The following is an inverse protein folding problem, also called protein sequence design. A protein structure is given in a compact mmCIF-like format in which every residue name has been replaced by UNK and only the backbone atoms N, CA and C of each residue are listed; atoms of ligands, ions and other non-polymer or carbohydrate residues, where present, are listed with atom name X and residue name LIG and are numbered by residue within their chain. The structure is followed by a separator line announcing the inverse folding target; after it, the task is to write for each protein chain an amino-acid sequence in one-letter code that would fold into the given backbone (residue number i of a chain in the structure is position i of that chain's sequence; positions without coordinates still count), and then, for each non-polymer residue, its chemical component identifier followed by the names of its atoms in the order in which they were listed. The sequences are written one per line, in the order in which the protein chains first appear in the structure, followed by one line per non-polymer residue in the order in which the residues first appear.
data_IF_119283868321
#
_entry.id   IF_119283868321
#
_cell.length_a   1.000
_cell.length_b   1.000
_cell.length_c   1.000
_cell.angle_alpha   90.00
_cell.angle_beta   90.00
_cell.angle_gamma   90.00
#
_symmetry.space_group_name_H-M   'P 1'
#
loop_
_entity.id
_entity.type
_entity.pdbx_description
1 polymer ?
#
# COMPACT_ATOMS: atom_id res chain seq x y z
N UNK A 1 -2.19 -29.61 -71.72
CA UNK A 1 -2.50 -28.75 -72.78
C UNK A 1 -1.53 -28.05 -71.94
N UNK A 2 -0.33 -27.44 -72.32
CA UNK A 2 -0.05 -26.13 -72.20
C UNK A 2 1.53 -25.86 -70.42
N UNK A 3 2.47 -26.60 -70.74
CA UNK A 3 3.35 -25.82 -70.34
C UNK A 3 3.89 -24.81 -71.19
N UNK A 4 5.04 -23.97 -70.72
CA UNK A 4 6.23 -23.83 -70.19
C UNK A 4 6.09 -22.50 -69.48
N UNK A 5 7.13 -21.53 -69.24
CA UNK A 5 8.77 -21.72 -69.01
C UNK A 5 9.70 -21.18 -68.10
N UNK A 6 10.76 -21.87 -67.95
CA UNK A 6 12.05 -21.00 -67.20
C UNK A 6 12.54 -20.02 -66.56
N UNK A 7 13.37 -19.62 -65.91
CA UNK A 7 14.78 -20.40 -66.39
C UNK A 7 15.79 -19.65 -64.76
N UNK A 8 17.01 -20.63 -64.73
CA UNK A 8 18.20 -20.68 -64.31
C UNK A 8 18.77 -19.28 -63.67
N UNK A 9 19.92 -19.03 -63.12
CA UNK A 9 20.73 -20.32 -62.23
C UNK A 9 21.18 -19.24 -61.18
N UNK A 10 22.02 -20.02 -60.03
CA UNK A 10 23.34 -19.91 -59.58
C UNK A 10 24.31 -18.61 -59.20
N UNK A 11 24.58 -18.15 -58.04
CA UNK A 11 25.85 -18.15 -57.89
C UNK A 11 26.17 -17.87 -56.18
N UNK A 12 27.47 -18.22 -55.74
CA UNK A 12 27.48 -17.91 -53.93
C UNK A 12 28.28 -16.62 -53.79
N UNK A 13 29.07 -16.14 -52.86
CA UNK A 13 29.97 -15.41 -52.46
C UNK A 13 31.64 -15.15 -52.79
N UNK A 14 31.59 -13.98 -52.34
CA UNK A 14 33.13 -13.06 -51.41
C UNK A 14 33.70 -12.37 -52.33
N UNK A 15 33.47 -10.98 -51.02
CA UNK A 15 34.60 -10.88 -50.49
C UNK A 15 35.63 -9.72 -51.08
N UNK A 16 36.24 -8.46 -50.44
CA UNK A 16 37.04 -7.52 -50.78
C UNK A 16 36.80 -6.80 -49.28
N UNK A 17 37.76 -5.89 -48.51
CA UNK A 17 39.31 -6.48 -48.27
C UNK A 17 39.61 -4.92 -47.24
N UNK A 18 40.70 -4.62 -46.57
CA UNK A 18 40.88 -4.01 -45.72
C UNK A 18 41.47 -2.60 -46.39
N UNK A 19 42.19 -1.70 -45.48
CA UNK A 19 42.67 0.09 -45.45
C UNK A 19 42.60 1.06 -44.98
N UNK A 20 43.46 0.78 -43.89
CA UNK A 20 44.24 1.85 -43.13
C UNK A 20 43.86 2.86 -42.47
N UNK A 21 44.55 3.22 -41.25
CA UNK A 21 44.62 4.70 -41.03
C UNK A 21 45.71 5.39 -41.49
N UNK A 22 45.85 6.70 -41.32
CA UNK A 22 46.64 7.63 -40.58
C UNK A 22 46.31 8.67 -39.06
N UNK A 23 47.21 9.44 -38.59
CA UNK A 23 47.18 10.35 -37.48
C UNK A 23 47.18 11.72 -37.94
N UNK A 24 46.02 12.42 -36.79
CA UNK A 24 46.65 13.42 -35.99
C UNK A 24 47.45 14.39 -36.67
N UNK A 25 46.78 16.13 -36.75
CA UNK A 25 47.90 16.51 -35.57
C UNK A 25 46.81 17.50 -34.39
N UNK A 26 47.61 17.72 -33.93
CA UNK A 26 47.47 18.80 -32.20
C UNK A 26 47.39 20.33 -33.00
N UNK A 27 46.44 21.28 -32.59
CA UNK A 27 46.85 22.66 -32.58
C UNK A 27 46.61 23.22 -30.96
N UNK A 28 47.22 23.81 -30.52
CA UNK A 28 47.08 24.98 -29.74
C UNK A 28 46.91 26.09 -30.11
N UNK A 29 45.70 26.49 -29.44
CA UNK A 29 45.71 28.29 -29.18
C UNK A 29 44.84 28.83 -28.77
N UNK A 30 45.29 29.86 -27.31
CA UNK A 30 44.65 30.77 -27.16
C UNK A 30 43.11 31.13 -26.67
N UNK A 31 42.56 31.66 -25.90
CA UNK A 31 41.44 32.22 -25.44
C UNK A 31 40.82 33.21 -25.69
N UNK A 32 39.80 33.57 -26.07
CA UNK A 32 38.76 34.52 -25.84
C UNK A 32 37.45 33.82 -24.66
N UNK A 33 36.88 34.50 -23.48
CA UNK A 33 35.75 33.96 -23.09
C UNK A 33 34.23 34.19 -24.20
N UNK A 34 33.79 33.56 -24.09
CA UNK A 34 32.21 33.48 -25.10
C UNK A 34 31.40 34.05 -24.20
N UNK A 35 30.49 34.74 -24.74
CA UNK A 35 29.46 35.32 -23.81
C UNK A 35 28.09 34.64 -22.69
N UNK A 36 27.82 35.30 -21.82
CA UNK A 36 27.12 34.14 -20.76
C UNK A 36 26.10 33.79 -21.40
N UNK A 37 26.01 32.37 -20.86
CA UNK A 37 24.72 31.95 -21.22
C UNK A 37 23.47 32.24 -20.91
N UNK A 38 22.53 32.93 -21.07
CA UNK A 38 21.21 33.25 -20.64
C UNK A 38 20.04 32.30 -19.67
N UNK A 39 20.49 32.97 -18.55
CA UNK A 39 19.47 31.96 -17.56
C UNK A 39 18.13 32.03 -17.92
N UNK A 40 17.30 30.67 -17.87
CA UNK A 40 15.99 30.18 -18.41
C UNK A 40 15.45 31.08 -16.87
N UNK A 41 14.37 31.30 -17.22
CA UNK A 41 13.43 32.18 -15.88
C UNK A 41 12.68 30.53 -15.48
N UNK A 42 12.94 30.88 -14.13
CA UNK A 42 12.73 29.67 -13.54
C UNK A 42 10.87 29.75 -12.97
N UNK A 43 10.38 28.54 -13.82
CA UNK A 43 8.78 28.19 -13.47
C UNK A 43 8.74 28.08 -12.68
N UNK A 44 9.16 27.61 -11.74
CA UNK A 44 8.52 27.12 -9.80
C UNK A 44 7.78 28.84 -9.51
N UNK A 45 8.43 30.18 -9.61
CA UNK A 45 7.75 30.72 -9.25
C UNK A 45 6.18 31.47 -10.12
N UNK A 46 5.68 31.18 -11.47
CA UNK A 46 4.97 31.15 -12.22
C UNK A 46 3.51 30.87 -11.84
N UNK A 47 3.81 29.96 -10.90
CA UNK A 47 2.35 28.57 -10.87
C UNK A 47 2.06 29.31 -9.16
N UNK A 48 2.56 29.71 -8.44
CA UNK A 48 2.33 30.08 -7.12
C UNK A 48 1.82 31.27 -7.20
N UNK A 49 2.06 32.63 -8.63
CA UNK A 49 1.23 33.31 -8.45
C UNK A 49 -0.15 33.59 -9.04
N UNK A 50 0.04 32.51 -10.12
CA UNK A 50 -1.56 31.99 -10.72
C UNK A 50 -2.27 31.72 -10.16
N UNK A 51 -2.28 30.14 -8.85
CA UNK A 51 -2.82 30.59 -7.83
C UNK A 51 -3.38 30.87 -6.67
N UNK A 52 -2.54 32.16 -6.09
CA UNK A 52 -2.84 33.08 -5.78
C UNK A 52 -4.18 33.98 -6.36
N UNK A 53 -3.88 34.26 -7.66
CA UNK A 53 -4.97 35.04 -8.68
C UNK A 53 -6.28 34.16 -8.17
N UNK A 54 -6.52 33.17 -8.84
CA UNK A 54 -7.60 31.82 -8.44
C UNK A 54 -8.00 32.16 -7.32
N UNK A 55 -7.45 32.12 -6.21
CA UNK A 55 -7.90 32.17 -4.59
C UNK A 55 -8.65 33.45 -4.13
N UNK A 56 -7.86 34.82 -5.19
CA UNK A 56 -8.14 36.15 -4.69
C UNK A 56 -9.91 36.37 -5.61
N UNK A 57 -10.23 35.46 -6.79
CA UNK A 57 -11.23 35.70 -7.47
C UNK A 57 -12.43 34.78 -6.97
N UNK A 58 -11.87 33.85 -6.51
CA UNK A 58 -12.89 32.76 -5.51
C UNK A 58 -13.36 33.55 -4.04
N UNK A 59 -12.51 34.44 -3.51
CA UNK A 59 -12.99 35.01 -1.91
C UNK A 59 -14.08 36.16 -2.82
N UNK A 60 -14.11 36.22 -3.40
CA UNK A 60 -14.68 38.18 -4.40
C UNK A 60 -16.16 37.35 -4.81
N UNK A 61 -16.04 36.23 -4.97
CA UNK A 61 -17.37 35.36 -5.62
C UNK A 61 -18.17 34.73 -4.59
N UNK A 62 -17.88 34.49 -3.56
CA UNK A 62 -18.65 33.75 -2.42
C UNK A 62 -19.35 34.32 -1.42
N UNK A 63 -20.82 34.41 -1.52
CA UNK A 63 -21.83 35.16 -0.94
C UNK A 63 -21.03 34.90 0.71
N UNK A 64 -21.55 36.09 1.46
CA UNK A 64 -21.03 36.52 3.22
C UNK A 64 -22.13 35.21 3.82
N UNK A 65 -20.56 34.74 4.93
CA UNK A 65 -21.67 33.55 5.49
C UNK A 65 -22.75 33.89 6.74
N UNK A 66 -23.24 35.21 6.25
CA UNK A 66 -24.13 35.80 7.59
C UNK A 66 -25.57 35.42 7.51
N UNK A 67 -25.79 34.70 6.22
CA UNK A 67 -27.43 34.21 5.88
C UNK A 67 -27.72 33.37 5.76
N UNK A 68 -27.14 32.46 6.51
CA UNK A 68 -27.90 30.31 7.04
C UNK A 68 -27.46 30.39 8.38
N UNK A 69 -27.47 31.39 9.36
CA UNK A 69 -28.38 31.34 10.57
C UNK A 69 -29.67 31.99 11.42
N UNK A 70 -31.01 31.21 10.68
CA UNK A 70 -31.57 30.93 10.99
C UNK A 70 -32.76 29.67 10.56
N UNK A 71 -32.92 28.99 11.62
CA UNK A 71 -33.69 27.98 12.10
C UNK A 71 -35.04 28.12 11.83
N UNK A 72 -36.47 27.85 10.50
CA UNK A 72 -37.37 27.80 11.00
C UNK A 72 -37.36 26.77 12.13
N UNK A 73 -38.54 26.64 13.03
CA UNK A 73 -39.19 25.99 14.15
C UNK A 73 -40.06 25.46 14.30
N UNK A 74 -40.40 24.45 14.15
CA UNK A 74 -41.88 23.75 14.39
C UNK A 74 -42.00 22.07 15.06
N UNK A 75 -42.71 22.21 16.59
CA UNK A 75 -43.09 21.33 17.24
C UNK A 75 -44.10 20.08 16.12
N UNK A 76 -43.91 18.50 16.45
CA UNK A 76 -45.13 17.90 16.68
C UNK A 76 -45.16 17.28 18.18
N UNK A 77 -46.07 16.66 18.81
CA UNK A 77 -45.65 16.21 20.37
C UNK A 77 -46.82 14.85 20.13
N UNK A 78 -46.36 14.05 20.66
CA UNK A 78 -47.15 12.40 20.47
C UNK A 78 -48.36 11.89 20.70
N UNK A 79 -49.08 10.87 20.44
CA UNK A 79 -49.98 10.24 20.48
C UNK A 79 -49.51 9.01 20.79
N UNK A 80 -50.78 8.08 21.47
CA UNK A 80 -50.49 7.25 22.72
C UNK A 80 -51.48 5.84 22.48
N UNK A 81 -50.61 4.74 23.19
CA UNK A 81 -51.91 3.51 23.63
C UNK A 81 -52.16 2.49 22.46
N UNK A 82 -52.23 1.48 22.58
CA UNK A 82 -51.77 0.23 23.43
C UNK A 82 -52.45 -0.93 22.92
N UNK A 83 -52.07 -1.89 24.29
CA UNK A 83 -52.51 -3.18 24.29
C UNK A 83 -51.67 -4.51 23.82
N UNK A 84 -51.33 -5.40 25.02
CA UNK A 84 -51.59 -6.64 25.03
C UNK A 84 -52.61 -7.39 25.52
N UNK A 85 -52.42 -8.42 26.31
CA UNK A 85 -51.34 -9.49 26.47
C UNK A 85 -51.56 -10.75 26.07
N UNK A 86 -50.79 -12.02 25.86
CA UNK A 86 -50.68 -13.26 26.40
C UNK A 86 -49.57 -14.30 26.77
N UNK A 87 -49.19 -15.11 27.96
CA UNK A 87 -47.92 -15.57 27.88
C UNK A 87 -48.55 -17.06 27.66
N UNK A 88 -47.57 -18.06 27.38
CA UNK A 88 -47.21 -19.57 26.94
C UNK A 88 -46.24 -19.75 27.92
N UNK A 89 -46.03 -21.13 28.29
CA UNK A 89 -45.05 -21.82 29.41
C UNK A 89 -44.26 -22.03 28.73
N UNK A 90 -42.48 -22.22 29.30
CA UNK A 90 -41.73 -23.33 29.20
C UNK A 90 -41.85 -24.66 29.27
N UNK A 91 -41.28 -25.91 29.19
CA UNK A 91 -40.09 -26.30 30.12
C UNK A 91 -38.68 -26.54 29.66
N UNK A 92 -37.99 -26.77 30.49
CA UNK A 92 -36.60 -27.81 30.35
C UNK A 92 -37.13 -28.70 30.68
N UNK A 93 -35.55 -29.96 30.00
CA UNK A 93 -35.58 -30.32 31.37
C UNK A 93 -33.62 -30.93 31.10
N UNK A 94 -32.75 -30.22 32.39
CA UNK A 94 -31.57 -31.21 32.62
C UNK A 94 -30.29 -31.94 31.55
N UNK A 95 -29.06 -31.96 32.99
CA UNK A 95 -27.95 -32.35 33.01
C UNK A 95 -27.49 -34.32 33.13
N UNK A 96 -27.23 -34.71 32.31
CA UNK A 96 -26.52 -36.07 33.10
C UNK A 96 -24.86 -36.11 32.40
N UNK A 97 -24.14 -36.23 33.64
CA UNK A 97 -22.72 -36.99 33.20
C UNK A 97 -22.68 -38.06 33.76
N UNK A 98 -21.32 -39.49 33.48
CA UNK A 98 -20.81 -39.68 34.51
C UNK A 98 -19.48 -39.60 34.30
N UNK A 99 -18.42 -39.93 35.02
CA UNK A 99 -17.30 -40.46 35.75
C UNK A 99 -15.86 -40.79 34.61
N UNK A 100 -15.01 -40.09 35.48
CA UNK A 100 -13.40 -40.14 35.10
C UNK A 100 -13.01 -41.86 34.92
N UNK A 101 -11.22 -41.36 34.41
CA UNK A 101 -10.99 -42.33 34.25
C UNK A 101 -9.31 -41.68 34.23
N UNK A 102 -8.35 -41.36 35.65
CA UNK A 102 -7.48 -41.15 35.41
C UNK A 102 -6.02 -41.97 34.71
N UNK A 103 -5.17 -41.46 33.89
CA UNK A 103 -4.04 -41.93 33.57
C UNK A 103 -3.35 -41.39 33.60
N UNK A 104 -1.93 -41.23 34.05
CA UNK A 104 -0.33 -40.16 34.09
C UNK A 104 0.63 -40.26 33.71
N UNK A 105 1.29 -39.06 33.22
CA UNK A 105 3.00 -39.08 32.93
C UNK A 105 3.01 -39.98 31.25
N UNK A 106 4.09 -39.46 30.39
CA UNK A 106 4.62 -38.05 30.97
C UNK A 106 4.83 -37.08 29.88
N UNK A 107 5.12 -35.94 29.63
CA UNK A 107 5.09 -35.44 29.61
C UNK A 107 6.54 -35.10 27.92
N UNK A 108 5.82 -35.22 26.77
CA UNK A 108 6.14 -34.86 25.16
C UNK A 108 5.52 -34.71 24.13
N UNK A 109 5.08 -33.69 23.47
CA UNK A 109 5.22 -33.23 22.16
C UNK A 109 5.12 -32.12 22.17
N UNK A 110 5.47 -31.05 20.91
CA UNK A 110 5.01 -30.39 20.52
C UNK A 110 3.47 -31.28 18.93
N UNK A 111 2.76 -30.65 19.20
CA UNK A 111 1.52 -30.73 18.31
C UNK A 111 0.68 -30.06 17.82
N UNK A 112 1.47 -29.64 16.47
CA UNK A 112 0.23 -28.96 14.80
C UNK A 112 -0.26 -29.67 15.12
N UNK A 113 -1.79 -29.00 16.21
CA UNK A 113 -2.95 -29.55 15.73
C UNK A 113 -4.50 -28.48 16.02
N UNK A 114 -5.40 -28.38 14.58
CA UNK A 114 -6.39 -27.36 14.70
C UNK A 114 -7.23 -28.77 15.53
N UNK A 115 -7.85 -28.28 16.91
CA UNK A 115 -9.05 -28.45 17.68
C UNK A 115 -10.19 -27.39 17.46
N UNK A 116 -10.83 -27.53 17.57
CA UNK A 116 -12.03 -26.06 17.79
C UNK A 116 -11.83 -24.78 18.84
N UNK A 117 -10.02 -24.37 18.30
CA UNK A 117 -8.64 -23.57 19.12
C UNK A 117 -8.70 -21.83 18.35
N UNK A 118 -9.48 -20.94 19.57
CA UNK A 118 -9.13 -19.91 19.14
C UNK A 118 -8.04 -19.66 18.27
N UNK A 119 -7.85 -18.56 17.07
CA UNK A 119 -6.99 -18.04 16.33
C UNK A 119 -6.39 -17.03 17.68
N UNK A 120 -5.57 -17.36 17.64
CA UNK A 120 -5.09 -16.53 19.05
C UNK A 120 -3.44 -15.62 18.55
N UNK A 121 -3.94 -14.44 17.61
CA UNK A 121 -3.01 -13.87 16.96
C UNK A 121 -2.67 -12.49 18.24
N UNK A 122 -1.13 -12.33 18.21
CA UNK A 122 -0.62 -11.49 18.65
C UNK A 122 0.41 -9.99 18.03
N UNK A 123 0.15 -9.06 18.34
CA UNK A 123 0.85 -7.87 18.00
C UNK A 123 0.20 -7.79 16.60
N UNK A 124 1.47 -7.59 15.57
CA UNK A 124 0.99 -7.07 13.99
C UNK A 124 0.28 -7.80 13.44
N UNK A 125 0.25 -9.24 13.74
CA UNK A 125 -0.84 -10.27 13.23
C UNK A 125 -2.43 -9.94 13.70
N UNK A 126 -2.46 -8.74 14.79
CA UNK A 126 -3.99 -8.52 14.93
C UNK A 126 -4.23 -7.31 14.40
N UNK A 127 -3.25 -6.58 13.38
CA UNK A 127 -3.43 -5.42 12.69
C UNK A 127 -3.80 -5.55 11.33
N UNK A 128 -3.05 -7.07 10.99
CA UNK A 128 -3.43 -7.59 9.64
C UNK A 128 -4.91 -7.76 9.62
N UNK A 129 -5.34 -8.20 10.59
CA UNK A 129 -6.91 -8.50 10.68
C UNK A 129 -8.00 -7.25 10.69
N UNK A 130 -7.35 -6.63 11.41
CA UNK A 130 -7.95 -5.28 11.90
C UNK A 130 -8.09 -4.45 10.43
N UNK A 131 -7.21 -4.54 9.56
CA UNK A 131 -6.98 -3.77 7.80
C UNK A 131 -8.20 -4.67 7.06
N UNK A 132 -7.67 -6.02 7.42
CA UNK A 132 -8.54 -6.82 6.20
C UNK A 132 -10.14 -6.76 6.46
N UNK A 133 -10.45 -6.23 7.63
CA UNK A 133 -12.21 -5.91 8.33
C UNK A 133 -12.66 -4.85 7.81
N UNK A 134 -11.94 -4.08 8.07
CA UNK A 134 -11.83 -2.82 7.23
C UNK A 134 -12.10 -2.41 5.64
N UNK A 135 -11.18 -3.98 5.08
CA UNK A 135 -11.61 -3.68 3.31
C UNK A 135 -12.50 -4.51 3.03
N UNK A 136 -13.37 -5.25 3.97
CA UNK A 136 -14.63 -5.91 4.19
C UNK A 136 -15.51 -5.11 4.11
N UNK A 137 -15.45 -4.05 5.43
CA UNK A 137 -16.68 -3.02 5.15
C UNK A 137 -16.54 -2.02 4.64
N UNK A 138 -15.55 -1.74 4.06
CA UNK A 138 -15.62 -0.49 2.72
C UNK A 138 -16.42 -1.70 1.54
N UNK A 139 -16.35 -2.61 1.31
CA UNK A 139 -16.56 -3.47 0.10
C UNK A 139 -18.08 -3.73 0.11
N UNK A 140 -18.02 -4.33 1.71
CA UNK A 140 -19.89 -4.56 1.56
C UNK A 140 -20.78 -3.21 2.27
N UNK A 141 -19.57 -1.82 1.63
CA UNK A 141 -20.94 -0.56 1.93
C UNK A 141 -21.54 -0.04 0.99
N UNK A 142 -22.42 0.85 0.79
CA UNK A 142 -23.37 1.31 -0.38
C UNK A 142 -22.31 1.99 -1.37
N UNK A 143 -21.37 2.36 -0.79
CA UNK A 143 -20.24 2.88 -2.07
C UNK A 143 -18.84 2.85 -1.85
N UNK A 144 -18.46 1.52 -1.66
CA UNK A 144 -17.31 1.01 -1.82
C UNK A 144 -15.86 2.08 -2.25
N UNK A 145 -15.27 2.57 -1.86
CA UNK A 145 -13.81 2.95 -1.90
C UNK A 145 -12.99 2.14 -2.64
N UNK A 146 -13.01 0.98 -2.15
CA UNK A 146 -11.87 -0.47 -2.53
C UNK A 146 -12.55 -1.30 -3.42
N UNK A 147 -13.80 -1.74 -2.92
CA UNK A 147 -14.64 -2.61 -3.31
C UNK A 147 -14.02 -4.12 -3.00
N UNK A 148 -13.00 -4.08 -2.29
CA UNK A 148 -12.31 -5.26 -2.27
C UNK A 148 -13.43 -6.50 -1.65
N UNK A 149 -13.97 -7.72 -2.65
CA UNK A 149 -14.61 -9.24 -2.48
C UNK A 149 -13.93 -10.16 -1.95
N UNK A 150 -12.53 -9.82 -1.93
CA UNK A 150 -11.72 -10.90 -1.51
C UNK A 150 -11.84 -10.95 0.00
N UNK A 151 -11.72 -9.88 0.24
CA UNK A 151 -11.65 -9.03 1.76
C UNK A 151 -12.81 -9.91 2.67
N UNK A 152 -13.82 -9.67 2.03
CA UNK A 152 -14.95 -10.15 2.51
C UNK A 152 -15.47 -11.61 2.56
N UNK A 153 -14.83 -12.05 1.45
CA UNK A 153 -14.70 -13.84 1.38
C UNK A 153 -13.75 -14.40 2.56
N UNK A 154 -12.28 -13.69 2.59
CA UNK A 154 -11.70 -14.32 3.49
C UNK A 154 -12.42 -14.19 5.12
N UNK A 155 -12.80 -12.72 5.48
CA UNK A 155 -13.57 -12.42 6.77
C UNK A 155 -14.65 -13.27 6.98
N UNK A 156 -15.46 -14.21 5.62
CA UNK A 156 -16.68 -15.05 6.29
C UNK A 156 -16.24 -16.21 6.76
N UNK A 157 -14.58 -16.33 6.34
CA UNK A 157 -13.71 -18.14 6.28
C UNK A 157 -13.46 -17.72 7.70
N UNK A 158 -12.80 -16.49 7.95
CA UNK A 158 -12.17 -16.75 8.84
C UNK A 158 -13.56 -16.60 10.23
N UNK A 159 -14.16 -15.97 10.16
CA UNK A 159 -15.85 -15.99 10.87
C UNK A 159 -16.62 -17.31 11.34
N UNK A 160 -16.36 -18.07 10.23
CA UNK A 160 -16.76 -19.59 10.31
C UNK A 160 -15.62 -20.81 11.04
N UNK A 161 -14.63 -19.92 10.83
CA UNK A 161 -13.77 -20.88 11.75
C UNK A 161 -13.52 -19.49 13.08
N UNK A 162 -14.71 -19.26 13.83
CA UNK A 162 -15.11 -19.06 15.54
C UNK A 162 -14.53 -17.31 15.75
N UNK A 163 -13.82 -16.68 14.89
CA UNK A 163 -13.45 -15.40 15.40
C UNK A 163 -14.17 -14.51 15.33
N UNK A 164 -14.22 -13.98 16.23
CA UNK A 164 -15.02 -12.27 16.57
C UNK A 164 -14.31 -11.28 16.18
N UNK A 165 -14.58 -10.38 15.22
CA UNK A 165 -13.93 -9.28 14.68
C UNK A 165 -14.66 -8.12 15.60
N UNK A 166 -15.31 -8.30 16.22
CA UNK A 166 -15.38 -7.28 17.24
C UNK A 166 -14.27 -7.17 18.30
N UNK A 167 -13.81 -8.11 18.61
CA UNK A 167 -12.19 -7.66 19.60
C UNK A 167 -11.31 -6.86 18.71
N UNK A 168 -11.43 -6.22 17.63
CA UNK A 168 -10.23 -5.91 16.85
C UNK A 168 -10.84 -4.22 16.68
N UNK A 169 -12.02 -4.09 16.92
CA UNK A 169 -13.15 -2.78 17.26
C UNK A 169 -13.44 -2.12 18.29
N UNK A 170 -12.35 -1.01 18.28
CA UNK A 170 -12.38 0.03 19.50
C UNK A 170 -14.23 0.91 19.79
N UNK A 171 -14.93 1.08 18.30
CA UNK A 171 -15.96 1.85 18.60
C UNK A 171 -16.07 1.71 17.23
N UNK A 172 -17.89 1.72 16.55
CA UNK A 172 -18.27 1.61 15.33
C UNK A 172 -18.47 2.89 15.08
N UNK A 173 -17.84 3.95 15.40
CA UNK A 173 -17.23 5.28 14.77
C UNK A 173 -15.65 5.16 14.28
N UNK A 174 -14.99 4.76 15.20
CA UNK A 174 -13.61 4.22 14.76
C UNK A 174 -13.82 3.73 13.49
N UNK A 175 -14.40 2.51 13.69
CA UNK A 175 -14.46 1.39 12.88
C UNK A 175 -14.96 1.48 11.05
N UNK A 176 -15.53 2.88 10.91
CA UNK A 176 -16.32 3.58 9.69
C UNK A 176 -15.11 4.40 9.41
N UNK A 177 -14.18 4.88 10.16
CA UNK A 177 -13.09 6.16 9.81
C UNK A 177 -11.60 4.96 9.34
N UNK A 178 -11.48 4.01 10.25
CA UNK A 178 -10.53 3.36 9.83
C UNK A 178 -10.72 2.40 8.45
N UNK A 179 -12.02 2.12 8.32
CA UNK A 179 -12.72 1.62 6.94
C UNK A 179 -12.38 2.28 5.76
N UNK A 180 -12.60 3.30 6.12
CA UNK A 180 -12.18 4.86 4.71
C UNK A 180 -11.04 4.95 4.66
N UNK A 181 -10.28 5.06 5.83
CA UNK A 181 -8.69 5.61 5.74
C UNK A 181 -7.88 4.18 5.37
N UNK A 182 -8.13 2.87 5.57
CA UNK A 182 -7.29 1.63 5.07
C UNK A 182 -7.92 1.33 3.43
N UNK A 183 -9.32 1.40 2.95
CA UNK A 183 -9.53 1.26 2.01
C UNK A 183 -9.07 2.10 1.04
N UNK A 184 -9.11 3.25 1.00
CA UNK A 184 -8.66 4.58 0.64
C UNK A 184 -6.92 4.60 0.13
N UNK A 185 -6.65 4.33 1.26
CA UNK A 185 -4.59 4.11 1.36
C UNK A 185 -4.37 2.61 -0.02
N UNK A 186 -4.87 1.47 0.62
CA UNK A 186 -4.85 0.58 -0.67
C UNK A 186 -5.55 1.19 -1.98
N UNK A 187 -6.59 2.29 -2.43
CA UNK A 187 -7.33 2.01 -3.43
C UNK A 187 -5.79 3.02 -3.95
N UNK A 188 -5.05 3.90 -3.62
CA UNK A 188 -4.03 4.44 -4.17
C UNK A 188 -2.82 3.44 -4.01
N UNK A 189 -2.35 2.87 -3.54
CA UNK A 189 -1.24 2.23 -3.91
C UNK A 189 -1.59 1.16 -5.24
N UNK A 190 -2.62 0.75 -5.30
CA UNK A 190 -3.25 0.16 -6.21
C UNK A 190 -3.57 0.78 -7.35
N UNK A 191 -3.55 1.77 -7.85
CA UNK A 191 -3.23 2.99 -8.98
C UNK A 191 -2.31 3.67 -9.34
N UNK A 192 -1.20 3.19 -8.54
CA UNK A 192 -0.09 3.78 -8.64
C UNK A 192 0.88 2.41 -9.08
N UNK A 193 0.55 1.25 -8.40
CA UNK A 193 0.89 -0.16 -8.98
C UNK A 193 0.29 -0.01 -10.49
N UNK A 194 -0.76 0.29 -10.68
CA UNK A 194 -1.06 0.19 -11.91
C UNK A 194 -0.80 1.09 -13.05
N UNK A 195 -0.53 2.42 -12.53
CA UNK A 195 0.53 3.62 -13.32
C UNK A 195 1.85 2.69 -13.93
N UNK A 196 2.84 2.06 -12.49
CA UNK A 196 3.73 1.43 -12.80
C UNK A 196 3.40 0.34 -14.25
N UNK A 197 3.05 -0.58 -14.04
CA UNK A 197 2.62 -1.72 -14.63
C UNK A 197 1.67 -1.01 -16.42
N UNK A 198 1.15 -0.12 -16.58
CA UNK A 198 1.21 0.70 -17.49
C UNK A 198 2.53 1.15 -18.71
N UNK A 199 3.17 1.91 -17.97
CA UNK A 199 4.45 2.43 -18.04
C UNK A 199 5.29 1.28 -18.40
N UNK A 200 5.41 0.06 -17.87
CA UNK A 200 5.95 -0.93 -18.06
C UNK A 200 5.48 -1.82 -18.86
N UNK A 201 4.59 -1.60 -20.35
CA UNK A 201 3.81 -3.17 -20.79
C UNK A 201 4.51 -4.25 -21.13
N UNK A 202 5.34 -4.64 -20.74
CA UNK A 202 6.29 -6.11 -21.20
C UNK A 202 6.69 -6.60 -19.93
N UNK A 203 7.39 -7.30 -20.03
CA UNK A 203 8.19 -7.93 -18.76
C UNK A 203 8.73 -7.07 -17.24
N UNK A 204 8.36 -7.06 -16.05
CA UNK A 204 7.93 -6.53 -14.99
C UNK A 204 7.89 -6.96 -13.48
N UNK A 205 8.80 -6.74 -12.68
CA UNK A 205 8.54 -7.64 -11.52
C UNK A 205 7.77 -6.67 -10.26
N UNK A 206 7.03 -6.90 -9.88
CA UNK A 206 6.51 -6.40 -8.70
C UNK A 206 6.94 -6.89 -7.58
N UNK A 207 7.83 -6.36 -6.40
CA UNK A 207 7.57 -6.93 -4.86
C UNK A 207 7.14 -6.58 -3.99
N UNK A 208 6.02 -6.75 -3.54
CA UNK A 208 4.96 -7.00 -2.39
C UNK A 208 5.38 -7.06 -1.04
N UNK A 209 5.98 -6.36 -0.41
CA UNK A 209 6.65 -6.34 1.15
C UNK A 209 5.76 -5.99 2.20
N UNK A 210 6.15 -6.94 3.14
CA UNK A 210 4.23 -6.88 4.43
C UNK A 210 3.01 -7.22 3.38
N UNK A 211 3.39 -8.06 2.58
CA UNK A 211 1.80 -8.41 1.79
C UNK A 211 0.83 -9.06 2.63
N UNK A 212 1.05 -9.36 3.97
CA UNK A 212 0.01 -10.00 4.92
C UNK A 212 -1.40 -10.33 4.19
N UNK A 213 -2.71 -9.81 4.95
CA UNK A 213 -3.61 -10.65 3.96
C UNK A 213 -4.41 -9.24 3.14
N UNK A 214 -3.48 -8.98 2.51
CA UNK A 214 -4.13 -7.88 1.31
C UNK A 214 -3.60 -8.96 0.35
N UNK A 215 -4.90 -8.41 -0.62
CA UNK A 215 -5.68 -8.68 -1.69
C UNK A 215 -5.21 -8.44 -3.24
N UNK A 216 -3.95 -7.00 -2.88
CA UNK A 216 -3.72 -6.75 -4.39
C UNK A 216 -3.33 -7.67 -5.43
N UNK A 217 -2.26 -9.02 -5.50
CA UNK A 217 -2.09 -9.69 -6.31
C UNK A 217 -3.31 -10.32 -6.95
N UNK A 218 -4.85 -10.27 -6.32
CA UNK A 218 -6.19 -10.81 -6.80
C UNK A 218 -6.70 -9.53 -7.27
N UNK A 219 -6.33 -8.69 -6.79
CA UNK A 219 -7.55 -7.35 -7.70
C UNK A 219 -6.79 -6.38 -8.51
N UNK A 220 -5.44 -6.36 -8.75
CA UNK A 220 -4.83 -5.52 -9.42
C UNK A 220 -4.75 -6.23 -10.83
N UNK A 221 -4.76 -5.86 -11.94
CA UNK A 221 -4.34 -6.56 -13.32
C UNK A 221 -2.93 -6.21 -13.24
N UNK A 222 -2.29 -7.22 -13.14
CA UNK A 222 -0.83 -7.06 -13.17
C UNK A 222 -0.24 -8.29 -14.36
N UNK A 223 -1.43 -9.20 -14.41
CA UNK A 223 -1.05 -10.39 -15.48
C UNK A 223 -0.35 -9.92 -16.95
N UNK A 224 0.77 -10.63 -17.24
CA UNK A 224 1.05 -10.60 -18.70
C UNK A 224 2.42 -11.39 -18.92
N UNK A 225 2.89 -11.31 -20.21
CA UNK A 225 3.94 -11.85 -20.28
C UNK A 225 5.30 -11.18 -19.58
N UNK A 226 5.90 -12.68 -18.76
CA UNK A 226 7.50 -11.89 -18.57
C UNK A 226 7.24 -11.24 -17.28
N UNK A 227 6.07 -11.48 -16.88
CA UNK A 227 5.65 -10.43 -15.59
C UNK A 227 5.86 -11.64 -13.78
N UNK A 228 6.30 -11.25 -12.75
CA UNK A 228 6.29 -11.72 -11.93
C UNK A 228 5.84 -10.74 -11.04
N UNK A 229 4.81 -11.69 -9.95
CA UNK A 229 4.30 -10.80 -8.87
C UNK A 229 5.03 -11.20 -7.50
N UNK A 230 6.25 -11.27 -6.71
CA UNK A 230 6.07 -11.74 -5.74
C UNK A 230 5.88 -10.88 -3.74
N UNK A 231 4.61 -11.67 -3.47
CA UNK A 231 4.28 -11.03 -2.47
C UNK A 231 5.23 -11.96 -1.17
N UNK A 232 5.75 -10.96 -0.09
CA UNK A 232 6.35 -11.39 0.44
C UNK A 232 6.62 -10.77 2.00
N UNK A 233 6.16 -11.61 2.87
CA UNK A 233 6.16 -11.45 4.86
C UNK A 233 6.98 -12.49 5.50
N UNK A 234 7.07 -11.99 6.91
CA UNK A 234 7.24 -13.06 7.91
C UNK A 234 6.59 -14.53 7.51
N UNK A 235 7.16 -15.34 8.47
CA UNK A 235 7.04 -16.95 7.68
C UNK A 235 5.35 -16.85 8.98
N UNK A 236 4.65 -16.27 10.01
CA UNK A 236 3.26 -16.08 10.25
C UNK A 236 2.32 -15.88 9.86
N UNK A 237 2.65 -14.64 8.98
CA UNK A 237 1.93 -14.01 7.99
C UNK A 237 1.99 -14.76 6.86
N UNK A 238 2.87 -15.21 6.18
CA UNK A 238 2.53 -16.60 5.00
C UNK A 238 2.21 -17.91 5.31
N UNK A 239 2.09 -18.40 6.52
CA UNK A 239 1.24 -19.13 6.42
C UNK A 239 -0.52 -19.48 7.11
N UNK A 240 -1.10 -18.02 7.62
CA UNK A 240 -1.97 -17.43 7.58
C UNK A 240 -2.19 -17.14 6.09
N UNK A 241 -1.94 -16.66 4.95
CA UNK A 241 -2.55 -16.46 3.69
C UNK A 241 -2.32 -17.73 2.71
N UNK A 242 -1.65 -18.38 3.38
CA UNK A 242 -1.68 -20.10 2.64
C UNK A 242 -2.66 -20.91 2.97
N UNK A 243 -3.21 -21.09 4.54
CA UNK A 243 -4.80 -21.06 4.94
C UNK A 243 -6.16 -20.51 4.33
N UNK A 244 -5.55 -18.79 4.36
CA UNK A 244 -7.11 -18.09 4.10
C UNK A 244 -7.06 -17.78 2.68
N UNK A 245 -5.93 -17.64 1.78
CA UNK A 245 -5.96 -17.02 0.91
C UNK A 245 -5.86 -18.07 -0.50
N UNK A 246 -6.77 -18.03 -1.61
CA UNK A 246 -5.97 -18.56 -2.99
C UNK A 246 -5.02 -17.68 -3.39
N UNK A 247 -3.96 -18.38 -4.06
CA UNK A 247 -3.09 -17.81 -4.84
C UNK A 247 -3.77 -17.37 -6.67
N UNK A 248 -3.30 -16.06 -7.21
CA UNK A 248 -3.76 -15.82 -8.07
C UNK A 248 -3.53 -17.02 -9.57
N UNK A 249 -4.87 -17.02 -10.02
CA UNK A 249 -5.14 -17.77 -10.93
C UNK A 249 -4.17 -17.81 -12.05
N UNK A 250 -3.59 -18.85 -12.05
CA UNK A 250 -1.69 -19.17 -13.39
C UNK A 250 -2.35 -18.78 -14.96
N UNK A 251 -1.67 -18.12 -15.46
CA UNK A 251 -1.77 -17.41 -16.57
C UNK A 251 -1.14 -16.65 -17.35
N UNK A 252 -0.86 -15.40 -17.68
CA UNK A 252 0.29 -15.57 -18.39
C UNK A 252 1.44 -14.22 -17.34
N UNK A 253 1.23 -13.77 -16.50
CA UNK A 253 2.48 -14.32 -15.40
C UNK A 253 2.82 -15.09 -14.43
N UNK A 254 3.94 -15.02 -14.05
CA UNK A 254 4.44 -15.64 -12.32
C UNK A 254 3.72 -15.47 -11.07
N UNK A 255 3.54 -15.72 -10.56
CA UNK A 255 3.15 -15.52 -8.68
C UNK A 255 4.25 -16.04 -7.97
N UNK A 256 4.60 -15.65 -6.93
CA UNK A 256 5.43 -16.45 -5.87
C UNK A 256 4.78 -15.61 -4.41
N UNK A 257 4.67 -16.97 -3.60
CA UNK A 257 4.59 -16.09 -2.14
C UNK A 257 5.89 -16.68 -1.02
N UNK A 258 6.70 -15.75 -0.85
CA UNK A 258 7.96 -15.76 0.21
C UNK A 258 7.89 -15.48 1.14
N UNK A 259 8.79 -15.82 2.01
CA UNK A 259 9.28 -15.90 3.25
C UNK A 259 10.89 -15.10 4.09
N UNK A 260 11.08 -14.12 3.56
CA UNK A 260 12.01 -13.70 3.29
C UNK A 260 12.64 -12.88 5.08
N UNK A 261 13.93 -13.39 5.32
CA UNK A 261 14.47 -11.81 5.96
C UNK A 261 14.80 -10.97 5.88
N UNK A 262 14.53 -10.03 5.86
CA UNK A 262 14.19 -8.40 5.13
C UNK A 262 15.83 -7.57 6.04
N UNK A 263 16.07 -8.54 7.03
CA UNK A 263 17.38 -8.07 7.49
C UNK A 263 18.59 -8.32 6.65
N UNK A 264 18.37 -9.72 6.17
CA UNK A 264 20.04 -10.04 5.50
C UNK A 264 20.22 -9.59 4.20
N UNK A 265 21.39 -9.38 3.53
CA UNK A 265 21.56 -8.55 2.66
C UNK A 265 21.60 -9.48 1.63
N UNK A 266 21.20 -10.63 1.36
CA UNK A 266 21.33 -11.24 0.55
C UNK A 266 20.04 -11.72 -0.04
N UNK A 267 18.60 -11.51 0.57
CA UNK A 267 17.63 -11.87 0.32
C UNK A 267 17.09 -12.02 -1.04
N UNK A 268 17.06 -11.03 -1.50
CA UNK A 268 16.65 -10.61 -3.36
C UNK A 268 17.64 -11.15 -3.87
N UNK A 269 18.84 -11.88 -3.61
CA UNK A 269 19.63 -13.26 -4.53
C UNK A 269 19.09 -14.46 -3.89
N UNK A 270 18.86 -14.54 -3.12
CA UNK A 270 18.78 -16.06 -2.42
C UNK A 270 16.94 -16.55 -3.47
N UNK A 271 15.61 -15.72 -3.48
CA UNK A 271 14.81 -15.70 -3.92
C UNK A 271 14.81 -15.37 -5.31
N UNK A 272 15.96 -14.85 -5.87
CA UNK A 272 16.10 -15.32 -7.04
C UNK A 272 15.21 -14.06 -8.04
N UNK A 273 15.28 -12.89 -7.25
CA UNK A 273 14.57 -11.89 -7.66
C UNK A 273 15.14 -11.31 -9.53
N UNK A 274 14.38 -11.32 -10.49
CA UNK A 274 15.30 -10.67 -11.74
C UNK A 274 15.54 -9.56 -11.87
N UNK A 275 16.71 -9.61 -12.29
CA UNK A 275 17.00 -8.16 -12.80
C UNK A 275 17.68 -7.89 -14.04
N UNK A 276 16.86 -8.59 -14.94
CA UNK A 276 16.42 -7.95 -16.12
C UNK A 276 15.25 -7.10 -16.71
N UNK A 277 14.49 -7.04 -15.65
CA UNK A 277 13.56 -5.66 -16.14
C UNK A 277 13.31 -5.05 -15.30
N UNK A 278 12.45 -4.09 -15.12
CA UNK A 278 12.01 -3.10 -14.18
C UNK A 278 11.62 -3.73 -12.83
N UNK A 279 11.83 -2.97 -12.02
CA UNK A 279 11.47 -3.44 -10.75
C UNK A 279 10.34 -2.60 -9.99
N UNK A 280 9.02 -3.10 -9.63
CA UNK A 280 8.52 -2.02 -8.29
C UNK A 280 8.71 -2.48 -7.06
N UNK A 281 9.01 -2.06 -6.29
CA UNK A 281 8.94 -2.24 -4.68
C UNK A 281 7.92 -1.86 -4.30
N UNK A 282 6.81 -2.51 -3.53
CA UNK A 282 5.58 -1.57 -2.98
C UNK A 282 5.51 -1.89 -1.74
N UNK A 283 4.96 -1.55 -0.27
CA UNK A 283 4.45 -1.81 0.93
C UNK A 283 3.75 -1.23 1.45
N UNK A 284 2.42 -1.66 2.08
CA UNK A 284 1.76 -0.80 2.95
C UNK A 284 1.76 -1.14 4.44
N UNK A 285 2.16 -0.11 5.47
CA UNK A 285 1.73 -0.43 6.61
C UNK A 285 2.97 -0.44 7.39
N UNK A 286 4.25 -1.46 6.48
CA UNK A 286 5.18 -2.03 7.30
C UNK A 286 6.26 -0.81 7.66
N UNK A 287 6.68 0.42 7.29
CA UNK A 287 7.60 1.18 7.99
C UNK A 287 6.89 1.74 9.64
N UNK A 288 5.88 1.87 9.99
CA UNK A 288 5.67 2.50 11.49
C UNK A 288 6.67 1.32 12.54
N UNK A 289 6.46 0.03 11.83
CA UNK A 289 6.93 -1.73 12.96
C UNK A 289 8.55 -1.31 13.14
N UNK A 290 8.96 -0.62 11.65
CA UNK A 290 10.65 -0.81 12.16
C UNK A 290 11.14 0.58 12.41
N UNK A 291 12.65 -0.17 12.77
CA UNK A 291 13.64 0.79 13.44
C UNK A 291 14.28 1.99 12.52
N UNK A 292 13.90 3.18 12.49
CA UNK A 292 15.04 3.90 11.82
C UNK A 292 16.01 3.38 10.92
N UNK A 293 17.04 2.62 11.87
CA UNK A 293 18.21 1.54 10.96
C UNK A 293 17.28 0.10 10.23
N UNK A 294 16.74 -0.20 10.68
CA UNK A 294 16.17 -1.36 9.99
C UNK A 294 15.02 -0.85 8.42
N UNK A 295 14.79 0.52 8.70
CA UNK A 295 13.90 1.12 7.36
C UNK A 295 15.43 1.80 6.28
N UNK A 296 15.66 2.29 6.95
CA UNK A 296 17.00 2.60 6.37
C UNK A 296 18.01 1.37 5.57
N UNK A 297 18.57 0.40 6.07
CA UNK A 297 18.91 -1.02 6.00
C UNK A 297 17.96 -1.43 4.70
N UNK A 298 16.83 -1.83 5.05
CA UNK A 298 15.89 -2.37 3.95
C UNK A 298 16.04 -1.45 2.67
N UNK A 299 15.92 -0.30 3.31
CA UNK A 299 15.90 0.92 1.54
C UNK A 299 17.34 0.29 0.84
N UNK A 300 18.10 0.64 1.57
CA UNK A 300 19.30 0.33 1.29
C UNK A 300 20.08 -0.87 0.38
N UNK A 301 19.49 -2.11 0.76
CA UNK A 301 19.72 -3.20 0.77
C UNK A 301 19.40 -3.56 -1.14
N UNK A 302 17.55 -3.37 -0.87
CA UNK A 302 16.71 -3.17 -1.74
C UNK A 302 17.76 -1.77 -3.21
N UNK A 303 17.71 -1.07 -3.48
CA UNK A 303 18.59 0.26 -3.90
C UNK A 303 19.71 -0.67 -4.94
N UNK A 304 20.59 -0.70 -3.49
CA UNK A 304 21.73 -1.96 -3.95
C UNK A 304 21.60 -2.77 -4.60
N UNK A 305 20.68 -3.54 -4.59
CA UNK A 305 20.77 -4.95 -5.04
C UNK A 305 20.77 -4.58 -6.54
N UNK A 306 19.30 -3.66 -7.58
CA UNK A 306 19.05 -3.53 -8.34
C UNK A 306 19.76 -2.53 -8.95
N UNK A 307 20.57 -1.37 -8.56
CA UNK A 307 21.22 -0.40 -8.72
C UNK A 307 22.59 -1.21 -9.70
N UNK A 308 23.19 -2.25 -8.41
CA UNK A 308 24.48 -2.49 -9.39
C UNK A 308 24.47 -3.63 -10.20
N UNK A 309 23.02 -3.84 -10.54
CA UNK A 309 22.68 -4.67 -11.92
C UNK A 309 22.33 -3.95 -12.77
N UNK A 310 22.72 -2.15 -12.74
CA UNK A 310 21.58 -1.60 -13.82
C UNK A 310 20.27 -1.74 -13.99
N UNK A 311 19.66 -1.88 -13.08
CA UNK A 311 18.04 -2.03 -13.12
C UNK A 311 17.37 -0.70 -12.23
N UNK A 312 16.46 0.11 -13.00
CA UNK A 312 15.83 0.82 -12.98
C UNK A 312 14.43 0.76 -12.29
N UNK A 313 14.27 1.45 -11.33
CA UNK A 313 12.92 0.80 -10.45
C UNK A 313 11.77 2.03 -9.50
N UNK A 314 11.05 1.98 -8.93
CA UNK A 314 10.31 2.48 -8.25
C UNK A 314 9.90 2.18 -6.72
N UNK A 315 10.00 2.55 -5.63
CA UNK A 315 9.68 2.22 -4.47
C UNK A 315 8.44 2.91 -4.39
N UNK A 316 7.08 2.36 -3.86
CA UNK A 316 5.75 3.12 -3.78
C UNK A 316 5.80 2.70 -2.42
N UNK A 317 5.17 3.17 -1.36
CA UNK A 317 4.71 3.27 0.10
C UNK A 317 3.83 4.17 0.68
N UNK A 318 2.91 3.98 1.86
CA UNK A 318 3.13 4.89 2.87
C UNK A 318 4.36 4.96 4.15
N UNK A 319 3.71 6.16 4.65
CA UNK A 319 4.53 6.45 5.91
C UNK A 319 3.51 7.72 6.82
N UNK A 320 3.90 6.51 8.14
CA UNK A 320 3.13 8.32 9.10
C UNK A 320 4.37 9.09 9.23
N UNK A 321 3.85 10.90 9.56
CA UNK A 321 4.60 11.43 9.95
C UNK A 321 4.47 11.51 11.55
N UNK A 322 5.26 12.54 12.45
CA UNK A 322 5.89 12.43 13.58
C UNK A 322 4.50 13.03 14.45
N UNK A 323 3.50 13.76 14.06
CA UNK A 323 2.22 13.97 14.69
C UNK A 323 1.32 13.23 14.56
N UNK A 324 0.85 12.09 13.43
CA UNK A 324 0.51 10.91 13.73
C UNK A 324 0.78 10.26 14.49
N UNK A 325 2.09 10.00 14.68
CA UNK A 325 3.10 8.65 15.65
C UNK A 325 2.52 9.22 16.60
N UNK A 326 2.86 10.53 17.30
CA UNK A 326 3.00 10.91 18.28
C UNK A 326 1.13 10.59 18.90
N UNK A 327 0.11 10.76 18.47
CA UNK A 327 -1.10 10.91 18.49
C UNK A 327 -1.47 9.74 18.42
N UNK A 328 -0.81 8.50 17.83
CA UNK A 328 -1.56 7.00 17.81
C UNK A 328 -0.60 6.62 19.07
N UNK A 329 0.57 7.07 19.07
CA UNK A 329 1.19 6.20 20.49
C UNK A 329 0.84 6.75 21.97
N UNK A 330 0.20 7.93 21.51
CA UNK A 330 -0.07 8.73 22.67
C UNK A 330 -2.21 7.84 23.11
N UNK A 331 -2.63 8.10 22.34
CA UNK A 331 -3.94 7.73 22.59
C UNK A 331 -4.26 6.02 22.45
N UNK A 332 -3.96 5.33 21.61
CA UNK A 332 -3.75 4.16 21.53
C UNK A 332 -2.83 3.16 22.00
N UNK A 333 -2.22 4.10 23.71
CA UNK A 333 -1.34 3.60 24.28
C UNK A 333 -2.03 1.87 25.29
N UNK A 334 -3.08 2.25 24.91
CA UNK A 334 -3.85 0.96 25.96
C UNK A 334 -3.79 -0.29 24.66
N UNK A 335 -4.43 -0.13 23.77
CA UNK A 335 -4.13 -0.99 22.63
C UNK A 335 -3.10 -1.51 22.12
N UNK A 336 -2.13 -0.61 21.89
CA UNK A 336 -0.77 -0.69 21.71
C UNK A 336 0.36 -1.89 23.26
N UNK A 337 0.35 -1.25 24.05
CA UNK A 337 0.42 -2.17 25.18
C UNK A 337 -0.57 -3.68 25.39
N UNK A 338 -1.40 -3.69 24.86
CA UNK A 338 -2.09 -5.04 25.08
C UNK A 338 -1.61 -5.52 23.27
N UNK A 339 -0.89 -4.97 22.64
CA UNK A 339 -0.69 -6.02 20.77
C UNK A 339 1.09 -5.82 20.89
N UNK A 340 1.35 -5.81 22.40
CA UNK A 340 3.18 -5.36 22.02
C UNK A 340 4.00 -4.44 21.13
N UNK A 341 3.05 -4.14 20.23
CA UNK A 341 3.65 -3.16 19.40
C UNK A 341 3.91 -1.24 19.70
N UNK A 342 4.74 -0.29 18.66
CA UNK A 342 4.65 0.71 19.06
C UNK A 342 5.18 0.88 17.84
N UNK A 343 4.82 2.47 17.04
CA UNK A 343 5.63 2.70 16.32
C UNK A 343 6.65 3.86 16.26
N UNK A 344 7.71 3.06 15.66
CA UNK A 344 9.08 3.61 15.75
C UNK A 344 9.90 4.35 15.02
N UNK A 345 9.00 4.07 14.17
CA UNK A 345 9.75 5.11 12.62
C UNK A 345 8.43 6.30 12.00
N UNK A 346 8.98 7.39 11.63
CA UNK A 346 7.96 8.26 11.21
C UNK A 346 8.86 9.05 9.96
N UNK A 347 8.42 9.65 8.96
CA UNK A 347 8.89 10.42 7.86
C UNK A 347 8.18 11.53 7.49
N UNK A 348 8.68 12.83 7.84
CA UNK A 348 8.32 14.11 8.01
C UNK A 348 8.51 14.65 6.32
N UNK A 349 10.03 14.56 6.10
CA UNK A 349 10.12 15.13 4.53
C UNK A 349 10.57 13.75 4.10
N UNK A 350 10.17 13.40 2.87
CA UNK A 350 10.63 12.42 2.25
C UNK A 350 12.10 12.66 1.57
N UNK A 351 12.90 13.83 1.26
CA UNK A 351 14.01 14.48 0.81
C UNK A 351 14.98 13.06 1.78
N UNK A 352 15.17 13.30 3.70
CA UNK A 352 15.59 12.48 4.20
C UNK A 352 16.08 11.09 3.70
N UNK A 353 15.06 10.51 3.77
CA UNK A 353 15.58 9.33 2.52
C UNK A 353 16.51 9.39 2.04
N UNK A 354 16.71 10.05 0.54
CA UNK A 354 17.06 10.32 -0.68
C UNK A 354 18.75 10.48 0.06
N UNK A 355 18.81 11.31 1.50
CA UNK A 355 20.20 11.58 2.36
C UNK A 355 20.60 10.77 3.05
N UNK A 356 19.45 9.21 3.39
CA UNK A 356 20.31 8.09 4.03
C UNK A 356 20.41 7.03 2.50
N UNK A 357 19.39 7.14 1.74
CA UNK A 357 19.90 6.01 0.81
C UNK A 357 20.17 6.30 0.00
N UNK A 358 21.65 6.28 -0.09
CA UNK A 358 22.24 6.56 -2.00
C UNK A 358 21.66 5.83 -2.33
N UNK A 359 21.16 6.40 -4.25
CA UNK A 359 20.87 6.38 -4.88
C UNK A 359 19.72 6.80 -4.91
N UNK A 360 18.68 6.23 -3.98
CA UNK A 360 17.20 6.46 -3.85
C UNK A 360 16.72 7.90 -4.58
N UNK A 361 16.21 8.12 -4.91
CA UNK A 361 15.52 9.66 -5.27
C UNK A 361 13.97 10.09 -5.00
N UNK A 362 13.18 11.13 -4.38
CA UNK A 362 11.86 10.94 -4.07
C UNK A 362 11.32 11.55 -5.53
N UNK A 363 10.24 10.76 -5.70
CA UNK A 363 9.95 11.61 -7.15
C UNK A 363 8.38 12.32 -7.10
N UNK A 364 7.37 11.59 -6.55
CA UNK A 364 6.03 12.17 -5.71
C UNK A 364 5.49 12.07 -4.81
N UNK A 365 4.68 12.53 -4.51
CA UNK A 365 3.35 12.41 -3.73
C UNK A 365 2.22 11.21 -4.35
N UNK A 366 2.09 10.05 -3.46
CA UNK A 366 0.38 9.30 -4.17
C UNK A 366 -0.84 9.85 -2.77
N UNK A 367 -0.28 10.58 -2.22
CA UNK A 367 -1.68 10.91 -1.51
C UNK A 367 -0.84 11.63 0.13
N UNK A 368 -1.41 12.76 0.64
CA UNK A 368 -1.71 13.02 2.06
C UNK A 368 -2.31 12.51 3.03
N UNK A 369 -2.00 12.42 4.20
CA UNK A 369 -2.90 11.54 5.18
C UNK A 369 -4.38 11.97 5.46
N UNK A 370 -4.59 13.56 4.91
CA UNK A 370 -5.89 14.25 5.50
C UNK A 370 -6.49 13.54 3.80
N UNK A 371 -5.97 13.18 2.90
CA UNK A 371 -6.99 12.44 1.49
C UNK A 371 -7.50 11.50 2.04
N UNK A 372 -6.97 10.70 2.73
CA UNK A 372 -7.50 9.30 3.28
C UNK A 372 -9.18 9.68 4.16
N UNK A 373 -9.44 10.58 4.88
CA UNK A 373 -9.85 10.91 5.57
C UNK A 373 -11.88 12.06 4.51
N UNK A 374 -11.07 11.92 3.09
CA UNK A 374 -12.58 13.01 2.74
C UNK A 374 -13.54 12.42 2.42
N UNK A 375 -14.63 11.87 3.61
CA UNK A 375 -15.78 11.81 2.62
C UNK A 375 -16.66 12.86 2.13
N UNK A 376 -18.10 12.45 1.56
CA UNK A 376 -18.31 13.46 1.15
C UNK A 376 -19.54 14.51 1.81
N UNK A 377 -19.63 16.01 2.26
CA UNK A 377 -20.52 16.35 3.41
C UNK A 377 -19.62 17.46 3.90
N UNK A 378 -20.44 17.86 4.61
CA UNK A 378 -19.63 19.38 5.87
C UNK A 378 -17.96 18.81 6.48
N UNK A 379 -18.13 17.17 6.77
CA UNK A 379 -16.74 16.85 7.52
C UNK A 379 -15.95 17.14 6.11
N UNK A 380 -16.28 16.19 5.32
CA UNK A 380 -14.92 16.51 4.24
C UNK A 380 -14.54 17.63 3.87
N UNK A 381 -15.42 18.74 3.46
CA UNK A 381 -15.20 20.46 3.61
C UNK A 381 -13.97 20.27 4.87
N UNK A 382 -14.28 20.13 5.81
CA UNK A 382 -13.69 20.62 7.07
C UNK A 382 -12.17 20.20 7.08
N UNK A 383 -12.55 18.46 6.67
CA UNK A 383 -11.29 17.69 6.40
C UNK A 383 -10.02 18.27 5.17
N UNK A 384 -10.80 18.29 3.89
CA UNK A 384 -10.40 19.25 2.77
C UNK A 384 -9.54 20.19 3.22
N UNK A 385 -10.22 20.96 3.87
CA UNK A 385 -9.67 22.59 4.58
C UNK A 385 -8.53 22.57 5.21
N UNK A 386 -9.07 21.81 6.48
CA UNK A 386 -7.62 21.21 7.17
C UNK A 386 -6.46 20.71 6.05
N UNK A 387 -6.55 20.04 5.43
CA UNK A 387 -5.29 19.08 4.49
C UNK A 387 -4.92 20.26 3.98
N UNK A 388 -5.67 21.17 3.04
CA UNK A 388 -5.10 22.14 2.09
C UNK A 388 -4.53 23.29 3.30
N UNK A 389 -4.77 23.77 4.48
CA UNK A 389 -4.15 24.24 5.42
C UNK A 389 -2.50 24.06 5.96
N UNK A 390 -2.86 22.55 5.87
CA UNK A 390 -1.71 22.04 6.38
C UNK A 390 -0.41 21.82 5.68
N UNK A 391 -1.30 21.79 3.99
CA UNK A 391 -0.16 21.49 2.87
C UNK A 391 0.41 23.50 2.27
N UNK A 392 -0.56 24.35 2.82
CA UNK A 392 0.00 25.62 3.04
C UNK A 392 1.00 26.27 3.58
N UNK A 393 0.64 25.52 5.01
CA UNK A 393 1.56 25.53 6.31
C UNK A 393 3.19 24.85 5.95
N UNK A 394 3.16 23.58 4.77
CA UNK A 394 4.37 22.72 4.87
C UNK A 394 4.50 21.57 5.91
N UNK A 395 3.29 21.50 7.00
CA UNK A 395 3.16 20.36 8.00
C UNK A 395 2.68 19.33 7.52
N UNK A 396 1.68 18.76 5.87
CA UNK A 396 1.45 17.75 5.99
C UNK A 396 2.50 16.97 6.09
N UNK A 397 3.52 16.57 6.12
CA UNK A 397 4.26 15.80 6.16
C UNK A 397 4.69 15.10 7.51
N UNK A 398 4.33 15.92 8.81
CA UNK A 398 4.10 15.64 10.05
C UNK A 398 3.02 14.76 10.31
N UNK A 399 2.02 14.50 8.89
CA UNK A 399 0.71 13.44 9.30
C UNK A 399 1.24 12.56 8.61
N UNK A 400 2.18 12.25 7.43
CA UNK A 400 2.41 11.11 6.47
C UNK A 400 1.57 11.14 5.46
N UNK A 401 1.78 10.56 4.57
CA UNK A 401 0.95 10.08 3.13
C UNK A 401 1.64 9.15 2.38
N UNK A 402 1.42 8.73 1.62
CA UNK A 402 2.23 7.71 0.41
C UNK A 402 2.78 8.89 -0.60
N UNK A 403 4.30 8.13 -0.73
CA UNK A 403 5.73 8.52 -1.64
C UNK A 403 5.97 7.54 -2.38
N UNK A 404 6.51 8.10 -3.22
CA UNK A 404 7.26 7.30 -4.69
C UNK A 404 8.38 7.78 -4.39
N UNK A 405 9.65 6.70 -4.20
CA UNK A 405 10.88 6.83 -4.83
C UNK A 405 11.31 6.37 -6.34
N UNK A 406 11.99 6.61 -6.90
CA UNK A 406 13.16 5.61 -7.89
C UNK A 406 14.37 5.93 -7.65
N UNK A 407 14.80 4.35 -8.16
CA UNK A 407 16.18 3.98 -8.56
C UNK A 407 16.67 3.44 -9.85
#
# INVERSE_FOLDING_TARGET
MTSPEGLLSRAGPLALVDGERPLLPHAHRDGTPGPPLRAEPRLSRDISTRRRRAAAAWIARSPPFAMLLTPPYRRLAPESRGGGPRAVSRPTPLISRPHDITVTMPSSDSSSGLGKGNITLSGAEETLLLTLYARALDAESPRPILGDQYAVEIVSEIKDLGYDFKRTTASRTNTAVLATAASMRSRMLDIWTAKFLRKHPGPATVVHLACGLDTRSLRVRWQGEGRLWVDADQKEAVDLRRKLMKEPEPSKGEYRLIQPNIHDDAWLGDYKIPTDRPALVVFEGLTPYLTPDEVYGLLRRTVSYFQQRGVHGEIHCDVIGALTTFFVNAWFNGTFKVMGTRFTYYLNDPRTVEQNVPGLRYKERIFGMPDLLTAGGLFGLVVGFIGWLTDLLGITGWIGGGYVFEF
#
